data_IF_332328788027
#
_entry.id   IF_332328788027
#
_cell.length_a   1.000
_cell.length_b   1.000
_cell.length_c   1.000
_cell.angle_alpha   90.00
_cell.angle_beta   90.00
_cell.angle_gamma   90.00
#
_symmetry.space_group_name_H-M   'P 1'
#
loop_
_entity.id
_entity.type
_entity.pdbx_description
1 polymer ?
#
# COMPACT_ATOMS: atom_id res chain seq x y z
N UNK A 1 75.58 -28.41 12.48
CA UNK A 1 75.20 -27.72 13.23
C UNK A 1 74.59 -26.50 12.10
N UNK A 2 73.13 -26.40 11.95
CA UNK A 2 71.90 -26.23 11.35
C UNK A 2 71.92 -24.71 11.71
N UNK A 3 71.86 -23.86 11.00
CA UNK A 3 71.24 -22.24 11.27
C UNK A 3 70.11 -21.93 10.60
N UNK A 4 69.11 -22.00 11.79
CA UNK A 4 67.77 -21.21 10.53
C UNK A 4 67.50 -20.47 10.24
N UNK A 5 67.54 -19.41 9.23
CA UNK A 5 67.32 -18.36 8.86
C UNK A 5 65.47 -18.16 9.37
N UNK A 6 65.10 -17.57 9.89
CA UNK A 6 63.88 -16.40 9.57
C UNK A 6 63.48 -15.76 9.07
N UNK A 7 62.84 -15.83 7.64
CA UNK A 7 62.45 -14.74 6.87
C UNK A 7 61.12 -14.38 7.50
N UNK A 8 61.41 -12.81 8.20
CA UNK A 8 59.49 -12.14 8.37
C UNK A 8 59.31 -11.54 7.27
N UNK A 9 58.52 -12.00 6.46
CA UNK A 9 57.59 -11.55 5.41
C UNK A 9 56.62 -10.40 5.68
N UNK A 10 56.85 -9.32 5.92
CA UNK A 10 55.92 -7.95 6.31
C UNK A 10 55.59 -7.98 5.35
N UNK A 11 53.78 -8.08 5.12
CA UNK A 11 52.71 -8.12 4.11
C UNK A 11 52.19 -6.38 4.39
N UNK A 12 52.97 -5.51 3.92
CA UNK A 12 52.13 -4.44 4.23
C UNK A 12 50.54 -4.35 3.15
N UNK A 13 49.64 -4.44 3.57
CA UNK A 13 48.18 -4.21 3.27
C UNK A 13 47.83 -2.71 3.44
N UNK A 14 47.75 -1.88 2.07
CA UNK A 14 47.59 -1.11 1.32
C UNK A 14 46.00 -1.39 1.17
N UNK A 15 44.75 -0.55 2.58
CA UNK A 15 43.93 -0.40 2.05
C UNK A 15 43.89 1.15 1.68
N UNK A 16 43.20 0.81 0.20
CA UNK A 16 42.82 1.48 -0.53
C UNK A 16 41.64 2.06 -0.33
N UNK A 17 41.09 3.39 0.54
CA UNK A 17 40.33 3.66 0.55
C UNK A 17 39.23 4.36 -0.48
N UNK A 18 38.76 4.04 -1.02
CA UNK A 18 38.12 4.33 -2.10
C UNK A 18 36.81 5.06 -1.70
N UNK A 19 37.11 6.63 -1.41
CA UNK A 19 36.23 7.49 -1.17
C UNK A 19 34.98 7.98 -2.31
N UNK A 20 34.31 6.90 -2.66
CA UNK A 20 33.17 7.41 -3.33
C UNK A 20 32.83 8.46 -3.56
N UNK A 21 32.57 9.64 -3.96
CA UNK A 21 31.59 10.93 -3.74
C UNK A 21 30.35 10.46 -3.46
N UNK A 22 29.84 10.40 -2.52
CA UNK A 22 28.26 10.42 -2.60
C UNK A 22 28.06 11.65 -3.53
N UNK A 23 26.97 11.25 -4.63
CA UNK A 23 26.48 12.00 -5.56
C UNK A 23 25.35 12.51 -4.24
N UNK A 24 25.08 13.72 -4.81
CA UNK A 24 24.24 14.52 -3.57
C UNK A 24 22.74 14.24 -4.42
N UNK A 25 22.21 13.14 -3.69
CA UNK A 25 20.82 12.78 -4.20
C UNK A 25 19.90 13.93 -3.72
N UNK A 26 19.84 14.99 -4.81
CA UNK A 26 18.78 15.71 -4.23
C UNK A 26 17.59 15.63 -5.29
N UNK A 27 16.84 14.37 -4.84
CA UNK A 27 15.65 13.52 -5.21
C UNK A 27 15.12 14.55 -3.83
N UNK A 28 14.69 15.40 -4.36
CA UNK A 28 13.34 15.82 -3.42
C UNK A 28 12.36 14.90 -2.76
N UNK A 29 12.83 14.52 -1.15
CA UNK A 29 12.25 13.89 -0.57
C UNK A 29 10.92 14.26 -0.87
N UNK A 30 9.99 13.51 -1.77
CA UNK A 30 8.69 13.48 -2.17
C UNK A 30 7.71 12.62 -0.50
N UNK A 31 6.96 13.82 0.13
CA UNK A 31 6.22 13.56 0.90
C UNK A 31 5.17 14.20 1.03
N UNK A 32 3.87 12.33 1.49
CA UNK A 32 2.86 12.77 1.23
C UNK A 32 2.01 12.78 2.35
N UNK A 33 0.91 13.49 1.92
CA UNK A 33 -0.67 14.41 2.90
C UNK A 33 -1.53 13.60 2.67
N UNK A 34 -2.82 13.66 3.20
CA UNK A 34 -3.95 13.89 2.39
C UNK A 34 -4.21 14.39 1.70
N UNK A 35 -3.43 16.21 1.22
CA UNK A 35 -3.23 16.68 -0.08
C UNK A 35 -3.15 16.14 -1.25
N UNK A 36 -2.03 15.21 -0.88
CA UNK A 36 -1.29 14.38 -1.86
C UNK A 36 -2.64 13.20 -2.78
N UNK A 37 -3.82 12.84 -1.84
CA UNK A 37 -4.59 11.65 -2.41
C UNK A 37 -5.76 12.10 -2.53
N UNK A 38 -6.39 13.62 -1.77
CA UNK A 38 -7.43 14.09 -1.78
C UNK A 38 -8.52 14.18 -3.26
N UNK A 39 -8.72 13.60 -3.87
CA UNK A 39 -9.44 12.96 -5.24
C UNK A 39 -10.73 12.45 -5.29
N UNK A 40 -10.93 12.35 -6.61
CA UNK A 40 -11.81 10.77 -7.19
C UNK A 40 -11.10 10.21 -7.78
N UNK A 41 -11.59 8.62 -7.45
CA UNK A 41 -10.52 7.07 -7.90
C UNK A 41 -11.53 6.22 -7.87
N UNK A 42 -10.82 5.50 -8.97
CA UNK A 42 -11.58 3.84 -9.27
C UNK A 42 -11.06 2.83 -8.37
N UNK A 43 -11.20 1.78 -7.84
CA UNK A 43 -10.65 0.67 -7.56
C UNK A 43 -11.20 -0.84 -8.06
N UNK A 44 -9.70 -1.83 -8.59
CA UNK A 44 -10.55 -2.80 -8.26
C UNK A 44 -9.59 -3.87 -7.50
N UNK A 45 -9.69 -4.99 -6.63
CA UNK A 45 -9.79 -5.88 -6.24
C UNK A 45 -8.76 -6.71 -7.32
N UNK A 46 -7.82 -7.42 -6.71
CA UNK A 46 -7.10 -8.87 -7.14
C UNK A 46 -8.12 -9.50 -6.39
N UNK A 47 -7.70 -10.90 -6.71
CA UNK A 47 -8.48 -12.32 -6.18
C UNK A 47 -8.18 -12.21 -4.56
N UNK A 48 -9.11 -12.07 -3.72
CA UNK A 48 -8.86 -12.01 -2.48
C UNK A 48 -9.59 -13.01 -1.29
N UNK A 49 -9.25 -13.55 -0.62
CA UNK A 49 -10.49 -13.97 0.31
C UNK A 49 -11.20 -13.62 1.65
N UNK A 50 -12.50 -14.01 1.80
CA UNK A 50 -12.98 -14.04 3.03
C UNK A 50 -13.46 -15.06 3.43
N UNK A 51 -13.10 -15.22 4.88
CA UNK A 51 -12.96 -15.91 5.78
C UNK A 51 -13.93 -15.73 6.57
N UNK A 52 -14.59 -14.29 7.43
CA UNK A 52 -15.28 -14.13 8.64
C UNK A 52 -16.29 -13.11 7.90
N UNK A 53 -17.40 -13.52 7.22
CA UNK A 53 -18.31 -13.04 6.99
C UNK A 53 -19.61 -14.51 7.57
N UNK A 54 -20.35 -14.16 8.48
CA UNK A 54 -21.44 -14.81 9.19
C UNK A 54 -22.64 -15.20 8.25
N UNK A 55 -22.11 -16.80 7.99
CA UNK A 55 -23.26 -17.37 7.01
C UNK A 55 -22.75 -18.00 5.95
N UNK A 56 -21.43 -17.15 5.25
CA UNK A 56 -20.61 -17.05 4.28
C UNK A 56 -19.43 -18.35 4.69
N UNK A 57 -19.02 -19.13 3.79
CA UNK A 57 -18.05 -20.16 3.86
C UNK A 57 -16.77 -18.86 3.03
N UNK A 58 -15.67 -19.51 3.65
CA UNK A 58 -14.24 -18.61 3.02
C UNK A 58 -14.33 -18.94 1.55
N UNK A 59 -14.26 -18.05 0.76
CA UNK A 59 -14.69 -17.83 -0.41
C UNK A 59 -13.63 -16.76 -1.31
N UNK A 60 -13.45 -16.75 -2.24
CA UNK A 60 -12.73 -16.01 -3.12
C UNK A 60 -13.77 -14.96 -3.25
N UNK A 61 -13.42 -13.35 -3.34
CA UNK A 61 -14.00 -11.99 -3.66
C UNK A 61 -13.04 -11.03 -4.93
N UNK A 62 -14.18 -10.93 -5.15
CA UNK A 62 -13.42 -9.40 -6.24
C UNK A 62 -14.42 -8.20 -6.55
N UNK A 63 -14.37 -7.34 -6.18
CA UNK A 63 -14.90 -5.96 -6.23
C UNK A 63 -14.04 -5.02 -7.35
N UNK A 64 -14.88 -4.00 -7.55
CA UNK A 64 -14.69 -2.61 -8.36
C UNK A 64 -15.21 -1.17 -7.97
N UNK A 65 -15.29 -0.59 -7.47
CA UNK A 65 -15.74 0.30 -6.96
C UNK A 65 -15.32 1.95 -7.68
N UNK A 66 -16.11 3.10 -6.94
CA UNK A 66 -15.40 4.28 -6.85
C UNK A 66 -15.10 4.52 -5.45
N UNK A 67 -13.98 5.64 -5.21
CA UNK A 67 -13.32 6.28 -4.12
C UNK A 67 -13.34 7.77 -4.03
N UNK A 68 -14.14 8.53 -3.32
CA UNK A 68 -13.97 9.86 -3.05
C UNK A 68 -13.00 10.21 -1.54
N UNK A 69 -11.75 10.82 -1.51
CA UNK A 69 -11.21 11.55 -0.92
C UNK A 69 -11.11 12.62 -0.16
N UNK A 70 -12.14 13.42 0.32
CA UNK A 70 -11.78 15.53 0.60
C UNK A 70 -10.43 15.79 1.22
N UNK A 71 -10.25 16.75 1.40
CA UNK A 71 -9.19 17.01 2.00
C UNK A 71 -8.95 17.06 3.51
N UNK A 72 -9.89 16.95 4.37
CA UNK A 72 -9.88 16.39 5.69
C UNK A 72 -9.62 14.95 6.21
N UNK A 73 -9.74 13.96 4.73
CA UNK A 73 -9.49 12.53 5.17
C UNK A 73 -10.77 11.60 5.19
N UNK A 74 -11.82 12.74 5.14
CA UNK A 74 -13.22 11.87 4.88
C UNK A 74 -12.88 10.73 3.33
N UNK A 75 -13.57 9.61 3.41
CA UNK A 75 -13.69 8.78 2.64
C UNK A 75 -15.39 8.41 2.32
N UNK A 76 -15.67 8.47 1.17
CA UNK A 76 -16.83 8.23 0.65
C UNK A 76 -16.64 7.40 -0.99
N UNK A 77 -17.77 6.39 -0.46
CA UNK A 77 -17.70 5.96 -2.22
C UNK A 77 -19.03 4.35 -2.36
N UNK A 78 -18.61 3.60 -3.51
CA UNK A 78 -19.68 2.53 -3.68
C UNK A 78 -18.89 2.01 -4.32
N UNK A 79 -19.23 0.24 -3.98
CA UNK A 79 -18.56 -0.46 -5.08
C UNK A 79 -19.31 -1.74 -5.28
N UNK A 80 -19.46 -2.65 -6.20
CA UNK A 80 -19.57 -3.87 -6.89
C UNK A 80 -18.71 -4.91 -6.29
N UNK A 81 -19.52 -6.29 -5.67
CA UNK A 81 -18.66 -7.20 -5.15
C UNK A 81 -19.35 -8.73 -5.48
N UNK A 82 -18.27 -9.55 -5.67
CA UNK A 82 -18.77 -11.10 -6.03
C UNK A 82 -17.98 -11.75 -4.74
N UNK A 83 -18.87 -12.95 -4.26
CA UNK A 83 -18.15 -13.67 -3.55
C UNK A 83 -18.47 -15.04 -4.39
N UNK A 84 -17.22 -15.73 -4.84
CA UNK A 84 -17.33 -16.93 -5.54
C UNK A 84 -17.74 -17.83 -5.12
N UNK A 85 -18.99 -18.33 -6.13
CA UNK A 85 -20.47 -19.57 -5.73
C UNK A 85 -21.32 -19.14 -5.26
N UNK A 86 -21.40 -18.05 -4.29
CA UNK A 86 -22.44 -17.64 -2.73
C UNK A 86 -23.08 -16.64 -3.75
N UNK A 87 -22.95 -15.74 -3.58
CA UNK A 87 -23.84 -13.95 -3.96
C UNK A 87 -22.75 -12.84 -4.90
N UNK A 88 -23.20 -12.01 -5.19
CA UNK A 88 -23.16 -10.90 -6.05
C UNK A 88 -23.60 -9.71 -4.93
N UNK A 89 -23.49 -8.79 -4.60
CA UNK A 89 -23.81 -7.56 -4.47
C UNK A 89 -23.56 -6.15 -5.38
N UNK A 90 -24.14 -5.13 -5.66
CA UNK A 90 -24.00 -3.86 -6.60
C UNK A 90 -24.25 -2.91 -6.06
N UNK A 91 -23.55 -1.90 -6.08
CA UNK A 91 -24.07 -0.36 -5.20
C UNK A 91 -23.86 -0.21 -4.22
N UNK A 92 -23.08 -1.03 -3.17
CA UNK A 92 -22.77 -0.92 -1.81
C UNK A 92 -21.94 0.19 -1.39
N UNK A 93 -22.55 1.29 -0.65
CA UNK A 93 -22.13 2.36 -0.03
C UNK A 93 -21.24 1.65 1.10
N UNK A 94 -20.18 2.93 1.07
CA UNK A 94 -19.28 2.98 2.19
C UNK A 94 -18.83 4.11 2.83
N UNK A 95 -18.82 4.67 3.99
CA UNK A 95 -17.74 5.63 4.38
C UNK A 95 -16.68 5.70 5.45
N UNK A 96 -15.94 6.08 5.79
CA UNK A 96 -14.73 6.07 6.47
C UNK A 96 -13.88 7.33 6.47
N UNK A 97 -12.74 6.72 6.96
CA UNK A 97 -11.54 8.25 7.07
C UNK A 97 -10.22 7.57 6.56
N UNK A 98 -9.17 7.88 5.81
CA UNK A 98 -7.84 8.09 6.16
C UNK A 98 -6.67 8.33 6.21
N UNK A 99 -5.97 8.22 6.64
CA UNK A 99 -4.72 8.83 7.07
C UNK A 99 -3.66 8.55 6.43
N UNK A 100 -2.66 9.70 6.87
CA UNK A 100 -1.28 9.71 5.38
C UNK A 100 -0.41 10.14 5.82
N UNK A 101 0.85 9.42 6.26
CA UNK A 101 2.20 9.21 6.91
C UNK A 101 2.84 9.93 5.51
N UNK A 102 4.16 11.03 6.01
CA UNK A 102 5.21 11.45 5.32
C UNK A 102 5.86 10.60 4.55
N UNK A 103 6.16 9.41 4.70
CA UNK A 103 6.89 8.24 4.07
C UNK A 103 5.81 7.69 3.21
N UNK A 104 4.27 7.89 2.91
CA UNK A 104 3.82 7.33 1.38
C UNK A 104 3.09 6.60 2.14
N UNK A 105 3.24 5.93 3.29
CA UNK A 105 2.21 5.00 3.90
C UNK A 105 0.57 5.51 4.85
N UNK A 106 0.08 4.34 5.04
CA UNK A 106 -1.31 5.29 5.85
C UNK A 106 -2.16 4.00 6.22
N UNK A 107 -3.51 4.38 6.68
CA UNK A 107 -4.54 3.57 6.85
C UNK A 107 -6.01 4.11 6.07
N UNK A 108 -6.41 3.41 5.76
CA UNK A 108 -7.81 3.60 5.23
C UNK A 108 -8.90 2.83 6.01
N UNK A 109 -10.00 3.26 6.81
CA UNK A 109 -10.74 2.83 7.67
C UNK A 109 -12.15 2.92 7.29
N UNK A 110 -12.81 2.22 7.13
CA UNK A 110 -14.08 2.42 6.50
C UNK A 110 -15.22 1.72 7.06
N UNK A 111 -16.63 1.58 6.90
CA UNK A 111 -18.07 0.83 7.09
C UNK A 111 -18.74 0.74 5.93
N UNK A 112 -19.28 -0.30 5.50
CA UNK A 112 -20.66 -0.34 4.58
C UNK A 112 -21.37 -0.25 4.83
N UNK A 113 -22.56 -0.06 4.27
CA UNK A 113 -24.29 0.31 4.52
C UNK A 113 -24.62 -1.00 5.04
N UNK A 114 -23.92 -2.21 5.05
CA UNK A 114 -24.42 -3.72 5.74
C UNK A 114 -23.79 -3.64 7.24
N UNK A 115 -23.19 -2.83 7.84
CA UNK A 115 -21.96 -2.74 8.48
C UNK A 115 -20.80 -3.40 8.56
N UNK A 116 -20.41 -3.90 7.37
CA UNK A 116 -19.10 -4.63 7.69
C UNK A 116 -17.97 -3.57 8.14
N UNK A 117 -17.14 -3.62 8.82
CA UNK A 117 -16.07 -2.34 9.26
C UNK A 117 -14.34 -2.88 9.00
N UNK A 118 -13.87 -2.36 8.04
CA UNK A 118 -12.93 -2.68 7.36
C UNK A 118 -11.57 -1.83 7.94
N UNK A 119 -10.51 -1.82 8.10
CA UNK A 119 -9.02 -1.44 7.77
C UNK A 119 -8.17 -1.96 7.23
N UNK A 120 -7.16 -0.95 6.65
CA UNK A 120 -6.40 -1.46 4.98
C UNK A 120 -5.21 -0.61 5.39
N UNK A 121 -3.92 -1.07 5.10
CA UNK A 121 -2.94 -0.58 5.03
C UNK A 121 -2.80 -0.40 3.80
N UNK A 122 -2.16 1.07 3.42
CA UNK A 122 -1.94 1.85 2.21
C UNK A 122 -0.50 2.16 2.05
N UNK A 123 -0.17 2.05 0.75
CA UNK A 123 1.29 3.08 0.05
C UNK A 123 0.18 4.12 -0.89
N UNK A 124 1.01 4.89 -0.83
CA UNK A 124 0.97 6.11 -2.31
C UNK A 124 2.30 6.01 -2.93
N UNK A 125 1.33 5.63 -4.55
CA UNK A 125 2.35 5.74 -5.46
C UNK A 125 2.31 6.73 -6.51
N UNK A 126 3.57 6.93 -7.49
CA UNK A 126 3.73 8.06 -9.05
C UNK A 126 2.76 9.08 -8.40
N UNK A 127 4.01 9.80 -7.25
CA UNK A 127 3.44 11.76 -6.78
C UNK A 127 1.80 11.43 -6.64
N UNK A 128 1.17 10.44 -5.82
CA UNK A 128 -0.38 10.66 -5.58
C UNK A 128 -1.18 9.89 -6.73
N UNK A 129 -0.88 9.39 -7.83
CA UNK A 129 -1.27 9.01 -9.26
C UNK A 129 -2.02 7.58 -8.65
N UNK A 130 -1.45 6.82 -7.70
CA UNK A 130 -2.30 5.42 -7.71
C UNK A 130 -1.75 5.23 -6.14
N UNK A 131 -2.94 4.41 -5.81
CA UNK A 131 -2.74 3.69 -4.27
C UNK A 131 -2.65 2.33 -3.88
N UNK A 132 -2.09 1.74 -3.83
CA UNK A 132 -1.92 0.35 -3.34
C UNK A 132 -2.54 -0.25 -1.68
N UNK A 133 -4.05 -1.45 -2.00
CA UNK A 133 -3.99 -1.42 -0.06
C UNK A 133 -4.16 -2.93 0.06
N UNK A 134 -4.13 -3.08 1.49
CA UNK A 134 -4.23 -4.63 1.53
C UNK A 134 -4.88 -4.22 3.16
N UNK A 135 -6.05 -5.06 3.59
CA UNK A 135 -6.51 -5.44 4.29
C UNK A 135 -5.27 -6.20 5.88
N UNK A 136 -5.99 -5.31 6.89
CA UNK A 136 -5.00 -5.59 7.93
C UNK A 136 -6.03 -6.75 8.59
N UNK A 137 -7.12 -7.38 8.29
CA UNK A 137 -7.75 -8.23 9.08
C UNK A 137 -7.24 -9.50 8.67
N UNK A 138 -6.54 -10.39 9.22
CA UNK A 138 -6.29 -11.45 9.03
C UNK A 138 -6.52 -12.62 8.20
N UNK A 139 -8.02 -12.38 8.47
CA UNK A 139 -9.34 -13.46 8.32
C UNK A 139 -9.88 -13.14 6.76
N UNK A 140 -9.31 -12.23 6.55
CA UNK A 140 -9.51 -11.46 5.28
C UNK A 140 -8.16 -11.10 4.23
N UNK A 141 -8.02 -11.88 3.35
CA UNK A 141 -6.69 -11.20 2.69
C UNK A 141 -7.35 -10.79 1.67
N UNK A 142 -7.42 -9.50 1.10
CA UNK A 142 -7.35 -8.86 -0.13
C UNK A 142 -6.47 -7.61 -0.20
N UNK A 143 -6.50 -7.41 -1.49
CA UNK A 143 -5.36 -6.60 -2.03
C UNK A 143 -6.07 -6.07 -3.11
N UNK A 144 -5.87 -4.51 -3.26
CA UNK A 144 -6.85 -3.55 -3.81
C UNK A 144 -5.55 -2.49 -4.79
N UNK A 145 -5.86 -1.72 -6.03
CA UNK A 145 -5.21 -0.90 -6.75
C UNK A 145 -6.10 -0.06 -6.97
N UNK A 146 -5.95 1.27 -6.89
CA UNK A 146 -6.78 2.73 -6.58
C UNK A 146 -6.11 3.80 -7.75
N UNK A 147 -7.06 3.63 -8.72
CA UNK A 147 -5.86 5.03 -9.35
C UNK A 147 -6.73 6.18 -9.58
N UNK A 148 -6.16 7.18 -9.83
CA UNK A 148 -7.04 8.90 -9.96
C UNK A 148 -7.75 8.73 -10.87
N UNK A 149 -8.98 8.96 -11.06
CA UNK A 149 -9.65 9.62 -12.29
C UNK A 149 -9.11 11.05 -12.91
N UNK A 150 -8.18 10.63 -13.70
CA UNK A 150 -7.87 11.98 -14.75
C UNK A 150 -8.88 13.05 -15.15
N UNK A 151 -8.75 14.16 -13.82
CA UNK A 151 -9.82 15.26 -14.31
C UNK A 151 -9.53 16.46 -14.25
N UNK A 152 -7.90 16.52 -14.25
CA UNK A 152 -6.91 17.74 -14.51
C UNK A 152 -6.86 18.07 -16.15
N UNK A 153 -7.45 18.60 -16.58
CA UNK A 153 -7.04 19.25 -17.46
C UNK A 153 -6.77 20.62 -17.09
#
# INVERSE_FOLDING_TARGET
MTGLATVLATVLAMVLLSTTPALPNDEGTFSCSIQTIADKWVFATGVGEIANLPGVDPAEVTAIGTMNIDKLGNVSGKFDFTVARQFSQTNVGYIGTVTVNPDCTGTLSFTTDFGAIRTDSIAILGNGSEIWGMSQDPLNLWTYTVKRISGRQ
#
